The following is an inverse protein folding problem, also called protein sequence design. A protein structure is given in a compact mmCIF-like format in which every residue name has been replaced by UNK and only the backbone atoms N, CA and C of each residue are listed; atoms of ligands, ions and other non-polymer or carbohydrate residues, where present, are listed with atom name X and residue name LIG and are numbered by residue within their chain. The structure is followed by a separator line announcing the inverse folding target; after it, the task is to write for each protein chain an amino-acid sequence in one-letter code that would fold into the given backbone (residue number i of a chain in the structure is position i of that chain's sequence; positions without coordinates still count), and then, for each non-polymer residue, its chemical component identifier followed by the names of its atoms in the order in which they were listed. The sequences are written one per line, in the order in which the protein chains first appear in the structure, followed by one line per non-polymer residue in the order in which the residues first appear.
data_IF_834593994498
#
_entry.id   IF_834593994498
#
_cell.length_a   1.000
_cell.length_b   1.000
_cell.length_c   1.000
_cell.angle_alpha   90.00
_cell.angle_beta   90.00
_cell.angle_gamma   90.00
#
_symmetry.space_group_name_H-M   'P 1'
#
loop_
_entity.id
_entity.type
_entity.pdbx_description
1 polymer ?
#
# COMPACT_ATOMS: atom_id res chain seq x y z
N UNK A 1 16.59 -7.92 39.12
CA UNK A 1 16.06 -7.59 37.69
C UNK A 1 15.52 -6.01 37.43
N UNK A 2 16.75 -5.80 36.78
CA UNK A 2 16.56 -4.06 36.60
C UNK A 2 15.75 -3.74 35.40
N UNK A 3 15.26 -2.26 36.10
CA UNK A 3 14.37 -1.46 34.79
C UNK A 3 15.45 -1.12 33.27
N UNK A 4 16.81 -1.48 33.14
CA UNK A 4 17.44 -1.34 32.10
C UNK A 4 17.40 -2.54 31.22
N UNK A 5 17.39 -3.49 32.13
CA UNK A 5 17.47 -5.10 31.46
C UNK A 5 16.25 -5.14 30.64
N UNK A 6 14.57 -4.76 31.29
CA UNK A 6 13.09 -4.94 30.65
C UNK A 6 13.46 -3.96 29.99
N UNK A 7 13.68 -2.81 29.53
CA UNK A 7 13.79 -1.90 28.34
C UNK A 7 14.36 -2.21 27.18
N UNK A 8 15.65 -3.11 27.47
CA UNK A 8 17.02 -3.54 26.37
C UNK A 8 16.28 -4.58 25.47
N UNK A 9 15.57 -5.62 26.39
CA UNK A 9 15.14 -6.61 25.79
C UNK A 9 13.71 -6.71 25.22
N UNK A 10 12.89 -4.98 25.89
CA UNK A 10 11.67 -5.01 25.20
C UNK A 10 12.04 -4.19 23.72
N UNK A 11 13.10 -3.39 23.17
CA UNK A 11 13.33 -3.23 21.94
C UNK A 11 14.00 -4.05 21.19
N UNK A 12 14.72 -5.08 21.83
CA UNK A 12 15.40 -5.99 21.03
C UNK A 12 13.88 -7.03 20.43
N UNK A 13 12.77 -7.05 21.24
CA UNK A 13 11.64 -8.09 20.60
C UNK A 13 10.87 -6.89 20.09
N UNK A 14 10.84 -5.35 19.79
CA UNK A 14 10.49 -4.61 18.30
C UNK A 14 10.75 -4.69 17.41
N UNK A 15 12.52 -4.65 17.59
CA UNK A 15 13.09 -4.87 16.51
C UNK A 15 13.08 -6.39 15.80
N UNK A 16 12.88 -7.18 16.25
CA UNK A 16 12.72 -8.59 15.86
C UNK A 16 11.08 -8.78 15.49
N UNK A 17 10.38 -7.95 15.65
CA UNK A 17 8.98 -7.96 15.23
C UNK A 17 8.75 -6.99 14.07
N UNK A 18 9.34 -5.96 14.19
CA UNK A 18 9.70 -5.16 12.48
C UNK A 18 10.16 -6.48 11.66
N UNK A 19 11.93 -7.07 11.61
CA UNK A 19 11.99 -7.93 10.87
C UNK A 19 11.48 -8.74 10.66
N UNK A 20 10.43 -9.80 11.27
CA UNK A 20 9.40 -10.30 10.95
C UNK A 20 8.21 -9.75 9.72
N UNK A 21 8.02 -8.86 10.14
CA UNK A 21 6.71 -8.14 9.58
C UNK A 21 6.89 -7.78 8.53
N UNK A 22 8.38 -6.92 8.20
CA UNK A 22 8.67 -6.88 6.83
C UNK A 22 8.81 -7.90 5.67
N UNK A 23 8.77 -9.19 6.15
CA UNK A 23 8.59 -10.35 5.71
C UNK A 23 7.26 -10.67 4.63
N UNK A 24 6.23 -10.28 5.59
CA UNK A 24 5.06 -10.67 5.03
C UNK A 24 4.46 -10.12 3.99
N UNK A 25 4.21 -10.99 2.87
CA UNK A 25 3.86 -10.66 1.57
C UNK A 25 2.48 -10.14 1.81
N UNK A 26 1.81 -9.47 0.74
CA UNK A 26 0.60 -8.99 0.23
C UNK A 26 -0.28 -10.58 -0.08
N UNK A 27 -1.32 -10.70 -0.25
CA UNK A 27 -1.91 -11.54 -0.60
C UNK A 27 -2.63 -11.37 -1.91
N UNK A 28 -2.77 -10.30 -2.47
CA UNK A 28 -3.19 -10.03 -3.86
C UNK A 28 -2.13 -9.70 -4.47
N UNK A 29 -0.81 -9.52 -4.12
CA UNK A 29 0.74 -9.33 -4.80
C UNK A 29 1.64 -9.51 -4.16
N UNK A 30 1.96 -11.28 -4.19
CA UNK A 30 2.80 -11.86 -3.41
C UNK A 30 4.29 -11.28 -3.49
N UNK A 31 4.70 -10.77 -4.57
CA UNK A 31 5.86 -10.32 -4.41
C UNK A 31 6.40 -9.16 -3.76
N UNK A 32 5.34 -8.28 -3.32
CA UNK A 32 5.39 -6.87 -2.65
C UNK A 32 5.29 -7.40 -1.53
N UNK A 33 5.88 -7.17 0.06
CA UNK A 33 5.00 -6.84 1.15
C UNK A 33 4.24 -5.78 1.87
N UNK A 34 3.68 -5.93 3.15
CA UNK A 34 2.94 -5.01 3.33
C UNK A 34 3.75 -3.90 3.78
N UNK A 35 4.88 -4.19 4.39
CA UNK A 35 5.63 -3.37 4.17
C UNK A 35 6.11 -1.84 3.54
N UNK A 36 6.40 -3.08 2.38
CA UNK A 36 7.12 -1.89 1.30
C UNK A 36 5.82 -1.37 0.20
N UNK A 37 4.53 -1.86 0.39
CA UNK A 37 3.20 -1.08 0.11
C UNK A 37 2.81 0.07 1.13
N UNK A 38 3.66 0.16 2.43
CA UNK A 38 3.09 0.88 3.39
C UNK A 38 1.82 0.65 4.16
N UNK A 39 1.51 -0.56 4.11
CA UNK A 39 0.13 -1.05 4.71
C UNK A 39 0.80 -0.98 6.21
N UNK A 40 1.81 -1.80 6.25
CA UNK A 40 2.43 -1.92 8.02
C UNK A 40 2.89 -0.37 8.42
N UNK A 41 2.19 0.37 9.17
CA UNK A 41 2.58 1.62 9.61
C UNK A 41 3.19 1.64 10.91
N UNK A 42 3.03 1.15 11.87
CA UNK A 42 3.64 0.96 12.97
C UNK A 42 4.29 -0.19 13.60
N UNK A 43 4.60 -0.58 14.88
CA UNK A 43 4.86 -2.11 15.26
C UNK A 43 5.32 -1.25 16.69
N UNK A 44 4.31 -1.22 17.77
CA UNK A 44 4.40 -0.38 18.87
C UNK A 44 4.11 -1.26 20.26
N UNK A 45 4.57 -0.85 21.49
CA UNK A 45 3.38 -1.22 22.41
C UNK A 45 2.46 -0.61 22.70
N UNK A 46 1.69 -1.24 23.24
CA UNK A 46 0.43 -0.97 24.29
C UNK A 46 0.38 -0.44 25.21
N UNK A 47 -0.12 0.56 25.94
CA UNK A 47 -0.26 0.70 27.46
C UNK A 47 -0.24 -0.30 28.21
N UNK A 48 -0.51 -1.70 27.65
CA UNK A 48 -0.45 -3.04 28.78
C UNK A 48 0.96 -3.63 28.79
N UNK A 49 1.33 -3.44 27.74
CA UNK A 49 2.60 -4.10 27.67
C UNK A 49 2.85 -4.76 26.54
N UNK A 50 1.42 -5.10 25.79
CA UNK A 50 1.51 -5.97 24.54
C UNK A 50 1.88 -5.37 23.14
N UNK A 51 2.52 -6.32 22.26
CA UNK A 51 2.81 -5.56 21.26
C UNK A 51 1.78 -5.04 20.04
N UNK A 52 1.87 -4.03 19.53
CA UNK A 52 0.73 -3.82 18.59
C UNK A 52 1.47 -3.74 16.86
N UNK A 53 0.76 -4.46 16.55
CA UNK A 53 1.00 -4.11 14.98
C UNK A 53 0.09 -3.47 14.12
N UNK A 54 0.40 -1.70 13.77
CA UNK A 54 -0.83 -1.41 13.35
C UNK A 54 -0.69 -1.23 12.10
N UNK A 55 -1.92 -1.59 10.86
CA UNK A 55 -2.47 -1.61 9.58
C UNK A 55 -2.77 -0.59 9.28
N UNK A 56 -3.01 -0.52 7.77
CA UNK A 56 -4.13 0.46 7.40
C UNK A 56 -4.23 0.30 6.10
N UNK A 57 -5.60 0.21 5.51
CA UNK A 57 -5.83 -0.70 4.06
C UNK A 57 -5.85 0.31 3.30
N UNK A 58 -5.04 -0.10 2.03
CA UNK A 58 -5.17 0.72 0.59
C UNK A 58 -6.28 1.34 -0.06
N UNK A 59 -7.05 0.60 0.21
CA UNK A 59 -8.34 1.80 -0.03
C UNK A 59 -9.68 1.10 1.51
N UNK A 60 -10.19 1.82 1.75
CA UNK A 60 -11.23 2.03 3.17
C UNK A 60 -12.22 0.60 3.05
N UNK A 61 -12.33 -0.07 1.68
CA UNK A 61 -13.02 -1.15 2.11
C UNK A 61 -12.60 -2.98 1.52
N UNK A 62 -10.95 -2.70 1.77
CA UNK A 62 -10.59 -3.72 1.37
C UNK A 62 -10.38 -5.21 2.21
N UNK A 63 -10.88 -6.22 1.43
CA UNK A 63 -11.17 -7.73 1.86
C UNK A 63 -9.99 -8.11 2.71
N UNK A 64 -8.71 -8.26 1.65
CA UNK A 64 -7.67 -8.31 2.45
C UNK A 64 -7.25 -8.11 3.56
N UNK A 65 -8.00 -7.30 4.57
CA UNK A 65 -7.60 -6.84 5.72
C UNK A 65 -7.44 -8.01 6.93
N UNK A 66 -8.33 -8.40 6.83
CA UNK A 66 -8.38 -10.19 7.68
C UNK A 66 -7.84 -10.90 7.41
N UNK A 67 -7.29 -10.98 6.13
CA UNK A 67 -5.90 -12.29 6.04
C UNK A 67 -4.44 -11.53 6.11
N UNK A 68 -4.31 -10.58 5.68
CA UNK A 68 -3.26 -9.66 6.31
C UNK A 68 -3.19 -9.87 7.86
N UNK A 69 -3.89 -9.28 8.49
CA UNK A 69 -4.14 -9.33 10.11
C UNK A 69 -3.79 -11.25 10.78
N UNK A 70 -4.51 -12.07 10.03
CA UNK A 70 -4.23 -12.91 10.58
C UNK A 70 -2.59 -13.70 10.04
N UNK A 71 -1.95 -13.50 8.81
CA UNK A 71 -0.79 -13.69 8.59
C UNK A 71 0.59 -12.76 9.25
N UNK A 72 0.16 -12.05 9.52
CA UNK A 72 0.59 -10.85 10.66
C UNK A 72 0.73 -12.01 11.92
N UNK A 73 -0.17 -11.80 12.62
CA UNK A 73 -0.52 -12.95 13.57
C UNK A 73 0.39 -14.43 13.51
N UNK A 74 0.07 -15.03 12.36
CA UNK A 74 1.37 -16.38 12.53
C UNK A 74 2.59 -16.16 12.33
N UNK A 75 2.87 -14.77 11.51
CA UNK A 75 4.50 -14.38 11.65
C UNK A 75 5.28 -14.37 12.97
N UNK A 76 4.50 -13.32 13.82
CA UNK A 76 4.83 -13.04 15.13
C UNK A 76 4.86 -14.55 15.55
N UNK A 77 3.38 -15.52 16.15
CA UNK A 77 3.66 -16.60 16.40
C UNK A 77 5.17 -17.25 16.45
N UNK A 78 5.08 -17.63 15.03
CA UNK A 78 6.40 -18.41 14.31
C UNK A 78 7.47 -18.27 15.06
N UNK A 79 7.85 -16.36 15.34
CA UNK A 79 8.93 -15.91 15.73
C UNK A 79 8.77 -16.28 17.31
N UNK A 80 7.84 -16.85 18.20
CA UNK A 80 7.77 -16.91 19.42
C UNK A 80 7.27 -15.43 20.07
N UNK A 81 6.97 -14.35 19.27
CA UNK A 81 6.55 -13.46 19.69
C UNK A 81 4.96 -13.48 20.25
N UNK A 82 4.43 -13.38 21.24
CA UNK A 82 3.50 -13.39 22.27
C UNK A 82 3.64 -12.70 23.78
N UNK A 83 2.43 -12.00 24.39
CA UNK A 83 1.18 -11.21 23.46
C UNK A 83 1.02 -10.40 22.60
N UNK A 84 0.54 -10.49 21.94
CA UNK A 84 0.51 -9.71 20.43
C UNK A 84 -1.06 -9.27 19.89
N UNK A 85 -0.83 -8.01 19.45
CA UNK A 85 -2.39 -7.74 18.71
C UNK A 85 -2.01 -6.62 17.66
N UNK A 86 -3.42 -6.95 16.72
CA UNK A 86 -2.86 -6.15 15.13
C UNK A 86 -3.86 -5.09 15.59
N UNK A 87 -3.75 -3.99 14.75
CA UNK A 87 -4.89 -2.94 15.24
C UNK A 87 -5.00 -2.17 13.66
N UNK A 88 -6.01 -2.35 13.50
CA UNK A 88 -6.20 -1.45 11.88
C UNK A 88 -6.77 -0.09 12.07
N UNK A 89 -6.34 1.02 11.53
CA UNK A 89 -6.35 2.42 11.71
C UNK A 89 -6.94 2.84 10.01
N UNK A 90 -7.43 3.68 10.38
CA UNK A 90 -8.14 4.63 9.10
C UNK A 90 -7.89 5.63 8.62
N UNK A 91 -7.00 6.46 9.68
CA UNK A 91 -6.84 7.58 9.87
C UNK A 91 -5.07 7.73 10.31
N UNK A 92 -4.42 8.57 9.32
CA UNK A 92 -4.82 9.06 8.57
C UNK A 92 -4.47 8.04 7.06
N UNK A 93 -5.33 8.27 6.28
CA UNK A 93 -5.77 7.53 5.35
C UNK A 93 -4.44 7.24 4.07
N UNK A 94 -4.48 6.25 3.82
CA UNK A 94 -3.02 5.56 2.99
C UNK A 94 -3.19 6.39 1.38
N UNK A 95 -1.66 6.32 1.40
CA UNK A 95 -1.28 7.21 0.29
C UNK A 95 -0.59 6.59 -0.58
N UNK A 96 -0.02 6.28 -1.50
CA UNK A 96 0.94 6.11 -2.74
C UNK A 96 2.19 6.58 -2.41
N UNK A 97 2.33 7.57 -1.85
CA UNK A 97 3.77 8.14 -1.08
C UNK A 97 4.47 7.31 -0.22
N UNK A 98 3.70 6.19 0.51
CA UNK A 98 4.14 5.44 1.59
C UNK A 98 4.40 4.26 0.64
N UNK A 99 4.30 4.15 -0.30
CA UNK A 99 5.28 3.16 -1.40
C UNK A 99 6.61 3.32 -1.75
N UNK A 100 7.37 2.20 -1.12
CA UNK A 100 9.25 2.26 -2.15
C UNK A 100 9.32 1.99 -3.06
N UNK A 101 10.28 2.63 -3.46
CA UNK A 101 10.45 2.54 -4.92
C UNK A 101 11.19 0.96 -5.39
N UNK A 102 11.20 0.30 -4.48
CA UNK A 102 11.40 -1.40 -4.71
C UNK A 102 10.17 -1.97 -4.68
N UNK A 103 9.29 -1.74 -4.07
CA UNK A 103 7.77 -1.86 -4.43
C UNK A 103 7.16 -1.30 -6.10
N UNK A 104 7.39 -0.49 -6.29
CA UNK A 104 7.07 -0.02 -7.54
C UNK A 104 7.83 -0.78 -8.70
N UNK A 105 8.87 -0.75 -8.78
CA UNK A 105 9.88 -1.82 -9.45
C UNK A 105 9.35 -3.64 -9.42
N UNK A 106 9.29 -3.94 -8.38
CA UNK A 106 8.77 -5.20 -8.14
C UNK A 106 7.22 -5.45 -8.58
N UNK A 107 6.07 -4.10 -8.82
CA UNK A 107 4.98 -4.61 -9.09
C UNK A 107 4.93 -4.33 -10.88
N UNK A 108 6.32 -3.67 -11.55
CA UNK A 108 6.60 -2.97 -12.51
C UNK A 108 7.05 -4.64 -12.91
N UNK A 109 7.69 -5.06 -12.66
CA UNK A 109 8.49 -6.90 -13.10
C UNK A 109 7.16 -7.93 -13.09
N UNK A 110 6.55 -7.43 -12.20
CA UNK A 110 5.50 -8.85 -11.37
C UNK A 110 4.51 -8.47 -12.82
N UNK A 111 4.47 -7.21 -13.92
CA UNK A 111 3.10 -7.21 -14.99
C UNK A 111 2.09 -6.20 -14.06
N UNK A 112 2.05 -5.47 -13.28
CA UNK A 112 1.45 -4.26 -12.81
C UNK A 112 1.85 -3.16 -12.91
N UNK A 113 1.61 -2.21 -13.39
CA UNK A 113 2.13 -0.79 -13.80
C UNK A 113 1.42 -0.30 -12.17
N UNK A 114 2.90 0.74 -11.66
CA UNK A 114 2.65 0.97 -10.40
C UNK A 114 1.84 2.06 -10.55
N UNK A 115 1.06 2.83 -9.91
CA UNK A 115 1.04 4.50 -9.57
C UNK A 115 1.81 4.93 -10.20
N UNK A 116 1.32 6.33 -10.98
CA UNK A 116 1.75 7.25 -10.99
C UNK A 116 1.57 8.68 -10.74
N UNK A 117 2.53 9.78 -10.47
CA UNK A 117 2.73 11.02 -9.77
C UNK A 117 2.67 10.17 -8.13
N UNK A 118 2.96 11.56 -7.15
CA UNK A 118 2.98 11.20 -5.45
C UNK A 118 1.56 12.05 -5.71
N UNK A 119 1.20 11.00 -4.61
CA UNK A 119 -0.56 11.41 -4.49
C UNK A 119 -0.61 12.75 -3.24
N UNK A 120 0.60 13.20 -2.54
CA UNK A 120 0.86 14.36 -2.08
C UNK A 120 1.05 15.18 -2.59
N UNK A 121 -0.03 16.30 -2.91
CA UNK A 121 0.34 17.55 -2.18
C UNK A 121 2.21 17.61 -1.33
N UNK A 122 2.58 18.62 -1.82
CA UNK A 122 4.13 19.12 -1.17
C UNK A 122 3.84 19.16 0.44
N UNK A 123 4.59 19.31 1.58
CA UNK A 123 4.11 19.70 2.71
C UNK A 123 4.35 21.46 2.83
N UNK A 124 2.83 21.49 2.33
CA UNK A 124 2.37 22.67 2.95
C UNK A 124 0.79 23.16 2.94
N UNK A 125 0.20 23.68 3.35
CA UNK A 125 -1.17 24.10 3.64
C UNK A 125 -1.63 25.11 2.54
N UNK A 126 -1.84 24.23 1.35
CA UNK A 126 -2.19 25.05 0.58
C UNK A 126 -3.58 24.97 0.26
N UNK A 127 -4.28 25.86 0.54
CA UNK A 127 -5.82 26.12 0.07
C UNK A 127 -6.08 25.21 -0.99
N UNK A 128 -6.81 24.18 -1.20
CA UNK A 128 -7.11 23.82 -2.68
C UNK A 128 -8.50 24.40 -2.85
N UNK A 129 -7.90 25.72 -3.83
CA UNK A 129 -9.83 26.34 -3.56
C UNK A 129 -10.31 25.26 -5.05
N UNK A 130 -11.60 25.37 -4.31
CA UNK A 130 -12.45 24.46 -5.35
C UNK A 130 -13.13 25.37 -6.16
N UNK A 131 -12.24 24.95 -7.69
CA UNK A 131 -13.36 25.79 -8.96
C UNK A 131 -14.30 24.73 -9.22
N UNK A 132 -15.21 25.07 -9.57
CA UNK A 132 -16.68 25.03 -10.04
C UNK A 132 -16.65 25.80 -12.06
N UNK A 133 -16.05 24.34 -12.61
CA UNK A 133 -16.67 24.41 -13.99
C UNK A 133 -17.35 23.97 -14.70
N UNK A 134 -18.14 24.98 -15.63
CA UNK A 134 -19.43 24.25 -16.21
C UNK A 134 -19.35 23.24 -17.29
N UNK A 135 -20.40 22.44 -17.49
CA UNK A 135 -20.29 21.07 -18.27
C UNK A 135 -19.49 20.91 -19.66
N UNK A 136 -19.62 22.24 -20.30
CA UNK A 136 -19.88 22.56 -21.30
C UNK A 136 -18.05 22.59 -22.13
N UNK A 137 -17.27 22.52 -20.99
CA UNK A 137 -15.98 22.48 -21.80
C UNK A 137 -15.52 20.87 -21.58
N UNK A 138 -15.63 20.44 -23.53
CA UNK A 138 -15.16 19.72 -23.98
C UNK A 138 -15.22 17.93 -23.34
N UNK A 139 -15.89 17.68 -23.06
CA UNK A 139 -15.56 15.96 -22.60
C UNK A 139 -14.95 16.10 -21.54
N UNK A 140 -15.03 16.45 -20.45
CA UNK A 140 -14.23 16.38 -19.34
C UNK A 140 -13.57 15.21 -19.18
N UNK A 141 -12.66 14.93 -19.03
CA UNK A 141 -11.77 13.49 -19.52
C UNK A 141 -11.56 13.18 -18.05
N UNK A 142 -12.21 12.08 -17.55
CA UNK A 142 -12.66 11.26 -16.10
C UNK A 142 -11.44 11.81 -16.20
N UNK A 143 -10.69 12.33 -14.99
CA UNK A 143 -9.49 12.70 -14.72
C UNK A 143 -7.94 12.44 -15.76
N UNK A 144 -7.22 13.84 -15.59
CA UNK A 144 -6.25 13.75 -16.34
C UNK A 144 -5.12 12.86 -15.26
N UNK A 145 -5.50 11.34 -14.97
CA UNK A 145 -4.37 10.47 -14.14
C UNK A 145 -3.60 10.16 -15.58
N UNK A 146 -2.63 10.49 -15.50
CA UNK A 146 -1.40 9.64 -16.14
C UNK A 146 -2.26 8.12 -17.13
N UNK A 147 -2.22 7.72 -18.10
CA UNK A 147 -1.85 6.91 -18.56
C UNK A 147 -0.74 5.89 -18.06
N UNK A 148 -0.92 5.20 -17.23
CA UNK A 148 0.44 4.21 -16.82
C UNK A 148 0.86 3.34 -18.22
N UNK A 149 2.35 3.56 -17.92
CA UNK A 149 3.15 3.33 -18.76
C UNK A 149 2.98 1.35 -19.04
N UNK A 150 3.11 0.88 -20.02
CA UNK A 150 2.51 -0.45 -19.80
C UNK A 150 3.86 -1.58 -19.65
N UNK A 151 3.90 -1.93 -18.11
CA UNK A 151 4.83 -3.21 -17.72
C UNK A 151 5.62 -3.66 -18.98
N UNK A 152 5.10 -4.03 -19.74
CA UNK A 152 5.92 -5.26 -20.69
C UNK A 152 6.82 -4.60 -22.05
N UNK A 153 6.48 -3.03 -22.61
CA UNK A 153 6.89 -2.19 -23.42
C UNK A 153 7.19 -1.50 -23.33
N UNK A 154 6.71 -0.24 -21.96
CA UNK A 154 7.25 0.79 -21.70
C UNK A 154 6.32 1.94 -22.23
N UNK A 155 5.22 1.25 -23.44
CA UNK A 155 4.57 2.62 -24.03
C UNK A 155 3.44 3.04 -23.22
N UNK A 156 3.35 4.12 -23.01
CA UNK A 156 2.19 5.15 -22.84
C UNK A 156 1.22 4.93 -23.47
N UNK A 157 0.98 4.47 -24.57
CA UNK A 157 -0.28 4.26 -25.28
C UNK A 157 -1.12 3.45 -24.90
N UNK A 158 -1.58 3.48 -23.75
CA UNK A 158 -2.62 2.58 -23.19
C UNK A 158 -4.22 3.32 -22.99
N UNK A 159 -4.81 2.38 -23.16
CA UNK A 159 -6.73 2.43 -22.65
C UNK A 159 -6.82 1.52 -21.71
N UNK A 160 -7.87 2.25 -20.69
CA UNK A 160 -8.67 1.74 -19.94
C UNK A 160 -9.78 1.00 -20.34
N UNK A 161 -9.80 -0.51 -19.92
CA UNK A 161 -10.71 -1.15 -20.17
C UNK A 161 -11.66 -0.94 -18.55
N UNK A 162 -11.31 -1.41 -18.16
CA UNK A 162 -12.33 -1.56 -16.71
C UNK A 162 -11.19 -0.51 -15.43
N UNK A 163 -12.47 -0.21 -15.10
CA UNK A 163 -11.84 1.12 -13.62
C UNK A 163 -11.56 -0.05 -12.29
N UNK A 164 -12.39 -1.41 -12.56
CA UNK A 164 -11.77 -2.44 -11.48
C UNK A 164 -11.37 -3.27 -12.28
N UNK A 165 -10.34 -4.18 -11.64
CA UNK A 165 -9.44 -5.42 -11.85
C UNK A 165 -9.94 -6.48 -11.11
N UNK A 166 -8.95 -7.48 -11.01
CA UNK A 166 -8.98 -8.72 -9.63
C UNK A 166 -9.16 -8.29 -8.45
N UNK A 167 -8.79 -6.87 -8.16
CA UNK A 167 -8.98 -6.32 -6.54
C UNK A 167 -9.59 -4.74 -7.15
N UNK A 168 -10.12 -4.36 -6.03
CA UNK A 168 -10.94 -2.70 -6.44
C UNK A 168 -9.48 -1.87 -6.08
N UNK A 169 -8.21 -2.03 -5.63
CA UNK A 169 -7.47 -0.90 -5.70
C UNK A 169 -6.69 -1.46 -7.10
N UNK A 170 -7.03 -2.27 -8.01
CA UNK A 170 -6.18 -2.38 -9.31
C UNK A 170 -7.43 -1.98 -10.35
N UNK A 171 -7.08 -1.36 -11.59
CA UNK A 171 -7.89 -1.24 -12.88
C UNK A 171 -7.47 -1.86 -13.74
N UNK A 172 -7.99 -2.38 -14.96
CA UNK A 172 -7.28 -3.23 -16.40
C UNK A 172 -7.10 -2.13 -17.20
N UNK A 173 -6.26 -1.62 -17.65
CA UNK A 173 -5.90 -1.59 -19.45
C UNK A 173 -5.36 -2.02 -19.95
N UNK A 174 -5.24 -1.93 -21.66
CA UNK A 174 -4.51 -2.47 -22.44
C UNK A 174 -2.98 -1.46 -23.28
N UNK A 175 -2.36 -2.21 -23.67
CA UNK A 175 -1.66 -1.29 -24.26
C UNK A 175 -1.79 -1.39 -26.00
N UNK A 176 -1.26 -0.06 -26.31
CA UNK A 176 -2.22 -0.16 -28.20
C UNK A 176 -1.08 -0.85 -29.05
N UNK A 177 0.13 -0.39 -28.41
CA UNK A 177 1.15 -0.91 -29.18
C UNK A 177 1.41 -2.05 -28.86
N UNK A 178 1.36 -2.82 -28.19
CA UNK A 178 2.15 -4.50 -27.97
C UNK A 178 1.08 -5.08 -27.64
N UNK A 179 -0.64 -4.59 -27.15
CA UNK A 179 -1.40 -5.27 -27.16
C UNK A 179 -1.86 -6.19 -26.48
N UNK A 180 -1.02 -5.83 -24.97
CA UNK A 180 -1.09 -6.74 -23.76
C UNK A 180 -1.94 -5.94 -23.00
N UNK A 181 -2.85 -6.79 -22.40
CA UNK A 181 -3.99 -6.17 -21.42
C UNK A 181 -2.61 -6.61 -20.06
N UNK A 182 -3.17 -5.52 -19.07
CA UNK A 182 -2.18 -5.13 -17.55
C UNK A 182 -2.86 -4.31 -16.48
N UNK A 183 -2.50 -4.73 -15.44
CA UNK A 183 -3.15 -4.40 -13.97
C UNK A 183 -2.35 -3.07 -14.17
N UNK A 184 -2.88 -1.58 -13.85
CA UNK A 184 -2.59 -0.39 -12.68
C UNK A 184 -3.04 -0.40 -11.53
N UNK A 185 -2.07 -0.60 -10.52
CA UNK A 185 -2.25 -0.09 -8.89
C UNK A 185 -2.42 1.47 -9.16
N UNK A 186 -4.06 1.50 -8.62
CA UNK A 186 -4.72 3.27 -8.95
C UNK A 186 -4.23 3.72 -7.51
N UNK A 187 -3.72 5.60 -7.99
CA UNK A 187 -3.20 6.31 -7.17
C UNK A 187 -4.45 6.65 -6.01
N UNK A 188 -4.34 6.33 -4.86
CA UNK A 188 -4.68 7.05 -3.69
C UNK A 188 -4.40 7.80 -2.46
#
# INVERSE_FOLDING_TARGET
MNAADTLMESDATLARAWTVLEAVPDPEIPVVSIRELGILRDVRRGADGVLEAVITPTYSGCPAMSQIAEDIGQALNAAGIRPHRVVTVLAPAWTTDWMTSEARDKLRQYGIAPPMGNCGSGHAPQEKTIRFVPRTATHATHATHDRPACPQCGSVHTERLAQFSSTACKALYRCLDCREPFDYFKPY
#
